data_IF_062924787263
#
_entry.id   IF_062924787263
#
_cell.length_a   1.000
_cell.length_b   1.000
_cell.length_c   1.000
_cell.angle_alpha   90.00
_cell.angle_beta   90.00
_cell.angle_gamma   90.00
#
_symmetry.space_group_name_H-M   'P 1'
#
loop_
_entity.id
_entity.type
_entity.pdbx_description
1 polymer ?
#
# COMPACT_ATOMS: atom_id res chain seq x y z
N UNK A 1 39.18 -22.68 -43.28
CA UNK A 1 37.31 -21.99 -42.73
C UNK A 1 36.57 -23.51 -42.93
N UNK A 2 36.57 -24.37 -41.78
CA UNK A 2 36.67 -24.87 -40.54
C UNK A 2 36.35 -25.88 -40.27
N UNK A 3 37.12 -26.50 -39.45
CA UNK A 3 36.76 -27.68 -39.02
C UNK A 3 36.27 -27.61 -37.50
N UNK A 4 35.09 -27.51 -37.54
CA UNK A 4 34.71 -27.11 -36.08
C UNK A 4 34.89 -28.59 -35.31
N UNK A 5 36.10 -28.72 -34.51
CA UNK A 5 36.48 -29.37 -33.31
C UNK A 5 35.14 -29.51 -32.81
N UNK A 6 34.18 -31.01 -32.70
CA UNK A 6 33.52 -31.22 -31.60
C UNK A 6 33.92 -31.64 -30.45
N UNK A 7 33.42 -30.41 -29.47
CA UNK A 7 33.61 -31.28 -27.99
C UNK A 7 32.80 -31.97 -27.37
N UNK A 8 33.53 -32.55 -27.36
CA UNK A 8 33.21 -34.04 -26.79
C UNK A 8 32.37 -34.22 -24.89
N UNK A 9 31.28 -34.11 -24.81
CA UNK A 9 30.97 -33.92 -23.41
C UNK A 9 31.53 -35.25 -23.15
N UNK A 10 32.83 -34.98 -21.58
CA UNK A 10 32.99 -36.27 -21.34
C UNK A 10 32.42 -36.44 -19.99
N UNK A 11 31.07 -37.10 -20.17
CA UNK A 11 29.96 -37.44 -19.56
C UNK A 11 31.11 -38.63 -18.24
N UNK A 12 31.42 -37.38 -16.99
CA UNK A 12 31.73 -38.53 -16.01
C UNK A 12 30.46 -39.29 -14.80
N UNK A 13 30.86 -40.85 -15.08
CA UNK A 13 29.46 -41.21 -14.69
C UNK A 13 30.04 -40.96 -12.72
N UNK A 14 29.09 -40.53 -12.15
CA UNK A 14 28.63 -40.05 -10.23
C UNK A 14 28.07 -41.42 -10.00
N UNK A 15 27.41 -42.43 -10.25
CA UNK A 15 26.61 -42.95 -10.00
C UNK A 15 26.76 -43.93 -8.56
N UNK A 16 28.26 -43.68 -7.93
CA UNK A 16 28.58 -44.24 -6.68
C UNK A 16 28.94 -42.73 -5.91
N UNK A 17 29.02 -41.46 -6.05
CA UNK A 17 29.04 -40.80 -5.29
C UNK A 17 27.90 -40.62 -3.94
N UNK A 18 28.32 -40.85 -2.77
CA UNK A 18 27.30 -40.42 -1.94
C UNK A 18 27.84 -38.91 -1.15
N UNK A 19 26.87 -38.04 -1.08
CA UNK A 19 27.06 -36.59 -0.59
C UNK A 19 27.42 -36.77 1.11
N UNK A 20 26.43 -37.47 1.46
CA UNK A 20 26.78 -38.24 2.58
C UNK A 20 28.16 -38.22 3.04
N UNK A 21 28.38 -39.63 2.93
CA UNK A 21 29.85 -40.13 2.78
C UNK A 21 30.58 -39.27 2.80
N UNK A 22 30.77 -38.07 1.63
CA UNK A 22 32.00 -37.59 1.43
C UNK A 22 32.51 -36.60 2.46
N UNK A 23 30.70 -35.75 3.04
CA UNK A 23 30.73 -34.83 4.28
C UNK A 23 31.31 -35.52 5.32
N UNK A 24 31.38 -37.06 5.70
CA UNK A 24 30.82 -37.52 7.17
C UNK A 24 32.84 -37.83 7.39
N UNK A 25 33.25 -38.18 5.74
CA UNK A 25 34.71 -37.68 5.70
C UNK A 25 36.16 -37.01 5.52
N UNK A 26 35.29 -36.19 5.30
CA UNK A 26 36.62 -34.45 4.87
C UNK A 26 35.75 -33.60 5.26
N UNK A 27 34.47 -33.42 6.32
CA UNK A 27 33.90 -32.54 7.15
C UNK A 27 32.93 -32.23 8.21
N UNK A 28 33.57 -33.77 8.79
CA UNK A 28 32.95 -34.17 10.49
C UNK A 28 33.77 -33.18 11.10
N UNK A 29 35.13 -32.79 10.76
CA UNK A 29 35.26 -31.44 11.40
C UNK A 29 36.02 -30.22 11.07
N UNK A 30 35.79 -29.28 11.58
CA UNK A 30 36.33 -27.98 10.55
C UNK A 30 38.00 -28.36 10.66
N UNK A 31 38.21 -28.00 9.29
CA UNK A 31 39.43 -27.94 9.45
C UNK A 31 40.13 -26.17 9.02
N UNK A 32 42.03 -26.38 8.94
CA UNK A 32 42.35 -24.99 9.09
C UNK A 32 41.67 -24.33 7.23
N UNK A 33 41.99 -25.24 6.45
CA UNK A 33 41.32 -24.28 5.28
C UNK A 33 40.21 -23.84 4.80
N UNK A 34 38.69 -24.66 6.18
CA UNK A 34 37.26 -24.97 5.47
C UNK A 34 37.38 -23.27 6.57
N UNK A 35 38.42 -22.73 7.55
CA UNK A 35 38.08 -21.83 8.12
C UNK A 35 38.36 -20.68 7.35
N UNK A 36 39.74 -20.57 7.07
CA UNK A 36 40.47 -19.66 5.93
C UNK A 36 39.31 -19.36 4.85
N UNK A 37 38.77 -20.46 3.63
CA UNK A 37 37.36 -20.23 2.97
C UNK A 37 36.47 -19.77 3.05
N UNK A 38 35.81 -20.14 4.43
CA UNK A 38 34.60 -19.25 5.32
C UNK A 38 35.40 -17.76 5.48
N UNK A 39 36.29 -17.30 5.70
CA UNK A 39 36.92 -15.76 6.13
C UNK A 39 36.59 -15.09 4.99
N UNK A 40 37.56 -15.31 3.84
CA UNK A 40 37.24 -14.92 1.96
C UNK A 40 36.02 -15.12 1.84
N UNK A 41 35.27 -15.61 2.05
CA UNK A 41 33.48 -15.24 1.59
C UNK A 41 33.01 -14.53 2.73
N UNK A 42 33.30 -14.61 3.65
CA UNK A 42 32.49 -13.28 4.62
C UNK A 42 32.87 -12.03 4.14
N UNK A 43 34.84 -11.95 3.80
CA UNK A 43 34.72 -10.69 3.28
C UNK A 43 34.45 -10.28 2.11
N UNK A 44 34.24 -11.13 1.03
CA UNK A 44 33.77 -10.72 -0.21
C UNK A 44 32.05 -10.51 0.17
N UNK A 45 31.14 -10.85 0.75
CA UNK A 45 30.27 -10.62 1.26
C UNK A 45 29.82 -9.18 2.38
N UNK A 46 31.01 -8.94 2.62
CA UNK A 46 30.68 -7.79 3.43
C UNK A 46 30.72 -6.38 2.87
N UNK A 47 31.21 -6.70 1.66
CA UNK A 47 31.09 -5.32 0.50
C UNK A 47 29.74 -5.58 -0.61
N UNK A 48 28.80 -6.83 -0.19
CA UNK A 48 27.93 -7.02 -0.83
C UNK A 48 26.87 -5.80 -0.24
N UNK A 49 25.65 -5.46 -2.00
CA UNK A 49 24.94 -4.25 -1.11
C UNK A 49 23.50 -5.00 -0.87
N UNK A 50 23.29 -4.43 0.35
CA UNK A 50 21.42 -5.05 0.69
C UNK A 50 20.82 -5.05 -0.46
N UNK A 51 20.01 -5.91 -0.35
CA UNK A 51 18.79 -6.56 -1.34
C UNK A 51 19.27 -7.06 -2.51
N UNK A 52 20.54 -7.65 -2.55
CA UNK A 52 21.12 -8.15 -4.06
C UNK A 52 20.57 -9.08 -3.85
N UNK A 53 20.11 -10.23 -5.07
CA UNK A 53 20.10 -11.34 -5.60
C UNK A 53 21.55 -12.39 -5.21
N UNK A 54 21.36 -13.58 -4.39
CA UNK A 54 22.83 -14.82 -4.93
C UNK A 54 22.16 -15.53 -5.48
N UNK A 55 23.41 -15.73 -6.42
CA UNK A 55 22.74 -16.92 -7.54
C UNK A 55 23.68 -17.91 -7.66
N UNK A 56 24.15 -18.88 -7.01
CA UNK A 56 24.82 -20.09 -6.59
C UNK A 56 25.11 -21.07 -7.61
N UNK A 57 26.50 -21.40 -8.34
CA UNK A 57 26.08 -22.76 -9.18
C UNK A 57 27.38 -23.33 -8.73
N UNK A 58 27.06 -24.95 -8.74
CA UNK A 58 28.36 -25.35 -8.33
C UNK A 58 28.51 -25.61 -6.79
N UNK A 59 27.96 -24.98 -6.03
CA UNK A 59 28.63 -25.12 -4.19
C UNK A 59 29.03 -26.66 -3.73
N UNK A 60 28.61 -27.76 -4.10
CA UNK A 60 29.03 -28.78 -4.11
C UNK A 60 28.22 -29.19 -2.61
N UNK A 61 28.48 -30.29 -1.93
CA UNK A 61 27.48 -30.84 -0.65
C UNK A 61 27.79 -29.93 0.46
N UNK A 62 29.33 -28.99 0.65
CA UNK A 62 29.85 -28.39 2.24
C UNK A 62 28.66 -27.33 2.10
N UNK A 63 27.69 -26.62 1.70
CA UNK A 63 26.72 -25.82 1.85
C UNK A 63 27.58 -24.42 2.40
N UNK A 64 28.78 -23.95 2.72
CA UNK A 64 30.06 -22.83 3.10
C UNK A 64 29.45 -22.01 2.37
N UNK A 65 29.26 -21.92 1.34
CA UNK A 65 28.80 -20.36 0.08
C UNK A 65 27.48 -20.33 0.63
N UNK A 66 26.16 -20.57 0.72
CA UNK A 66 25.19 -20.63 1.83
C UNK A 66 25.04 -20.69 2.76
N UNK A 67 25.93 -20.78 3.57
CA UNK A 67 25.82 -20.67 4.99
C UNK A 67 26.83 -19.12 5.11
N UNK A 68 28.08 -18.93 4.57
CA UNK A 68 28.39 -17.35 4.38
C UNK A 68 27.70 -16.57 4.01
N UNK A 69 27.16 -16.95 3.30
CA UNK A 69 25.87 -15.60 2.36
C UNK A 69 24.62 -15.47 3.84
N UNK A 70 24.35 -16.85 4.05
CA UNK A 70 23.24 -16.69 5.20
C UNK A 70 23.72 -15.77 6.66
N UNK A 71 25.31 -15.67 6.67
CA UNK A 71 25.34 -15.15 7.89
C UNK A 71 25.11 -13.70 7.69
N UNK A 72 25.63 -13.02 6.61
CA UNK A 72 24.99 -11.64 5.94
C UNK A 72 23.75 -11.51 6.22
N UNK A 73 23.10 -12.43 5.14
CA UNK A 73 21.56 -12.41 5.11
C UNK A 73 20.78 -12.53 6.09
N UNK A 74 21.24 -13.35 7.35
CA UNK A 74 20.41 -13.27 8.58
C UNK A 74 20.05 -12.04 8.89
N UNK A 75 21.05 -11.43 9.25
CA UNK A 75 20.39 -10.09 8.95
C UNK A 75 19.25 -9.16 8.85
N UNK A 76 18.81 -9.77 7.04
CA UNK A 76 18.05 -9.76 6.27
C UNK A 76 17.03 -10.33 6.45
N UNK A 77 17.07 -11.81 7.17
CA UNK A 77 16.27 -12.38 7.68
C UNK A 77 15.54 -12.14 8.99
N UNK A 78 16.29 -11.71 9.79
CA UNK A 78 15.75 -11.19 11.28
C UNK A 78 14.79 -9.90 10.94
N UNK A 79 14.96 -9.46 9.78
CA UNK A 79 14.34 -8.25 9.13
C UNK A 79 12.99 -8.86 8.45
N UNK A 80 13.10 -10.06 8.09
CA UNK A 80 12.00 -10.63 7.02
C UNK A 80 11.04 -11.59 8.42
N UNK A 81 11.78 -12.33 9.20
CA UNK A 81 11.12 -12.96 10.17
C UNK A 81 10.27 -12.15 11.39
N UNK A 82 10.91 -10.74 11.24
CA UNK A 82 10.48 -9.46 12.23
C UNK A 82 8.98 -9.13 10.91
N UNK A 83 8.26 -9.61 10.21
CA UNK A 83 6.86 -9.87 10.02
C UNK A 83 6.33 -10.35 11.49
N UNK A 84 6.51 -9.26 12.35
CA UNK A 84 5.73 -9.62 13.60
C UNK A 84 4.07 -9.39 12.61
N UNK A 85 3.73 -10.08 12.78
CA UNK A 85 1.87 -9.41 11.98
C UNK A 85 1.61 -8.44 13.44
N UNK A 86 1.65 -7.43 13.06
CA UNK A 86 1.46 -6.24 14.16
C UNK A 86 -0.16 -6.25 13.85
N UNK A 87 -0.85 -7.28 14.53
CA UNK A 87 -2.51 -7.20 14.83
C UNK A 87 -2.46 -5.80 15.29
N UNK A 88 -3.31 -4.62 14.79
CA UNK A 88 -3.28 -3.59 15.45
C UNK A 88 -4.88 -4.12 15.58
N UNK A 89 -4.88 -3.08 16.91
CA UNK A 89 -6.45 -3.98 17.44
C UNK A 89 -7.16 -2.47 17.33
N UNK A 90 -7.71 -3.28 16.09
CA UNK A 90 -9.25 -1.99 15.24
C UNK A 90 -10.33 -2.60 16.04
N UNK A 91 -10.55 -4.12 16.73
CA UNK A 91 -11.49 -4.95 16.90
C UNK A 91 -12.70 -4.09 17.70
N UNK A 92 -12.67 -2.72 17.79
CA UNK A 92 -13.61 -1.96 18.62
C UNK A 92 -14.20 -0.71 18.07
N UNK A 93 -13.74 -0.91 16.59
CA UNK A 93 -14.20 0.49 15.71
C UNK A 93 -15.16 0.30 15.28
N UNK A 94 -16.12 1.63 15.41
CA UNK A 94 -17.88 1.29 15.32
C UNK A 94 -18.09 2.17 13.89
N UNK A 95 -18.48 1.45 12.82
CA UNK A 95 -18.14 2.20 12.09
C UNK A 95 -19.91 3.33 11.76
N UNK A 96 -20.61 3.33 12.35
CA UNK A 96 -21.52 4.13 12.47
C UNK A 96 -21.33 5.08 13.41
N UNK A 97 -20.93 4.60 14.73
CA UNK A 97 -20.52 5.97 15.18
C UNK A 97 -19.36 6.77 14.46
N UNK A 98 -17.76 6.26 13.74
CA UNK A 98 -17.33 7.25 12.75
C UNK A 98 -18.02 7.91 11.97
N UNK A 99 -18.85 7.32 11.31
CA UNK A 99 -19.74 8.11 10.35
C UNK A 99 -20.72 9.13 10.68
N UNK A 100 -21.15 8.90 12.20
CA UNK A 100 -21.91 9.91 13.06
C UNK A 100 -21.14 10.92 13.49
N UNK A 101 -19.92 10.90 13.93
CA UNK A 101 -18.89 11.77 14.32
C UNK A 101 -18.27 12.83 13.44
N UNK A 102 -18.07 12.09 11.83
CA UNK A 102 -16.87 12.96 11.19
C UNK A 102 -17.75 13.18 10.25
N UNK A 103 -19.24 12.74 9.88
CA UNK A 103 -20.02 13.00 8.11
C UNK A 103 -21.20 13.50 8.41
N UNK A 104 -21.81 13.58 9.93
CA UNK A 104 -23.55 13.34 9.65
C UNK A 104 -23.36 15.00 9.84
N UNK A 105 -22.92 16.00 10.19
CA UNK A 105 -22.59 17.22 9.46
C UNK A 105 -21.57 17.80 8.85
N UNK A 106 -21.77 18.73 7.97
CA UNK A 106 -21.10 19.31 6.59
C UNK A 106 -20.49 20.52 7.80
N UNK A 107 -19.05 20.16 7.62
CA UNK A 107 -17.95 21.41 7.94
C UNK A 107 -16.96 22.09 6.89
N UNK A 108 -16.48 22.44 6.98
CA UNK A 108 -15.40 23.69 5.80
C UNK A 108 -14.55 22.28 5.55
N UNK A 109 -13.76 22.12 6.60
CA UNK A 109 -13.02 20.47 6.10
C UNK A 109 -13.58 20.06 4.78
N UNK A 110 -15.08 19.27 4.66
CA UNK A 110 -15.37 18.42 3.83
C UNK A 110 -15.45 19.48 2.87
N UNK A 111 -16.07 20.48 2.90
CA UNK A 111 -16.59 21.06 1.30
C UNK A 111 -15.03 21.19 0.77
N UNK A 112 -13.89 21.73 1.43
CA UNK A 112 -13.13 22.20 1.00
C UNK A 112 -12.08 20.58 0.19
N UNK A 113 -12.53 19.88 1.31
CA UNK A 113 -11.77 18.56 0.69
C UNK A 113 -12.49 17.79 -0.96
N UNK A 114 -13.63 17.62 -0.71
CA UNK A 114 -14.81 17.58 -2.01
C UNK A 114 -14.09 18.67 -3.40
N UNK A 115 -13.88 20.14 -2.75
CA UNK A 115 -13.54 20.76 -3.92
C UNK A 115 -12.18 20.50 -4.72
N UNK A 116 -10.93 19.83 -3.43
CA UNK A 116 -9.47 19.15 -3.91
C UNK A 116 -9.96 18.10 -4.89
N UNK A 117 -11.06 17.05 -4.27
CA UNK A 117 -11.09 15.88 -5.13
C UNK A 117 -11.83 16.30 -6.31
N UNK A 118 -12.90 17.04 -6.45
CA UNK A 118 -13.64 17.62 -7.74
C UNK A 118 -11.99 17.92 -8.79
N UNK A 119 -11.21 18.69 -8.13
CA UNK A 119 -9.65 19.26 -9.38
C UNK A 119 -9.53 18.11 -9.36
N UNK A 120 -9.07 17.09 -8.83
CA UNK A 120 -8.07 15.76 -9.00
C UNK A 120 -8.44 15.09 -9.77
N UNK A 121 -9.69 14.80 -10.08
CA UNK A 121 -10.43 13.78 -11.10
C UNK A 121 -11.18 14.73 -12.48
N UNK A 122 -10.79 16.39 -12.31
CA UNK A 122 -11.05 16.68 -13.87
C UNK A 122 -10.84 16.10 -15.07
N UNK A 123 -9.31 15.70 -14.83
CA UNK A 123 -8.73 15.48 -16.07
C UNK A 123 -8.52 13.95 -15.56
N UNK A 124 -9.07 13.10 -15.32
CA UNK A 124 -8.68 11.48 -15.01
C UNK A 124 -9.30 10.93 -16.77
N UNK A 125 -7.85 10.45 -17.16
CA UNK A 125 -8.87 9.49 -18.75
C UNK A 125 -10.10 8.38 -18.74
N UNK A 126 -10.52 8.83 -19.58
CA UNK A 126 -12.00 7.78 -19.84
C UNK A 126 -10.79 6.64 -19.59
N UNK A 127 -11.99 5.31 -18.96
CA UNK A 127 -11.77 3.64 -18.85
C UNK A 127 -10.46 3.54 -17.62
N UNK A 128 -10.51 4.67 -16.90
CA UNK A 128 -9.10 3.89 -15.84
C UNK A 128 -9.87 3.78 -14.58
N UNK A 129 -9.13 2.72 -13.75
CA UNK A 129 -9.49 1.69 -12.70
C UNK A 129 -9.34 2.47 -11.73
N UNK A 130 -9.64 2.74 -10.54
CA UNK A 130 -9.62 3.02 -9.29
C UNK A 130 -9.78 1.99 -7.90
N UNK A 131 -8.32 1.87 -7.65
CA UNK A 131 -8.59 1.59 -6.17
C UNK A 131 -8.74 2.55 -5.10
N UNK A 132 -9.70 1.86 -4.18
CA UNK A 132 -10.16 2.98 -3.00
C UNK A 132 -9.48 2.09 -1.63
N UNK A 133 -7.95 2.31 -0.98
CA UNK A 133 -6.97 1.98 -0.40
C UNK A 133 -7.48 2.54 1.15
N UNK A 134 -8.31 1.38 1.61
CA UNK A 134 -8.81 1.73 3.14
C UNK A 134 -9.80 3.04 3.22
N UNK A 135 -10.67 2.48 2.51
CA UNK A 135 -11.75 3.77 2.29
C UNK A 135 -12.70 3.66 3.73
N UNK A 136 -12.22 2.89 4.97
CA UNK A 136 -13.25 3.12 5.54
C UNK A 136 -14.90 3.04 5.36
N UNK A 137 -16.04 3.00 6.44
CA UNK A 137 -17.24 3.10 5.81
C UNK A 137 -17.62 4.20 5.18
N UNK A 138 -16.67 4.93 4.54
CA UNK A 138 -16.85 6.01 3.90
C UNK A 138 -17.19 6.05 2.19
N UNK A 139 -17.56 6.98 1.72
CA UNK A 139 -17.81 7.10 0.26
C UNK A 139 -17.48 8.50 -0.40
N UNK A 140 -17.51 9.47 0.62
CA UNK A 140 -16.98 11.06 0.40
C UNK A 140 -16.23 11.28 -0.92
N UNK A 141 -14.81 10.78 -0.97
CA UNK A 141 -14.13 10.71 -1.62
C UNK A 141 -14.17 9.70 -3.13
N UNK A 142 -15.17 8.98 -3.44
CA UNK A 142 -15.55 8.52 -4.50
C UNK A 142 -17.27 9.74 -4.98
N UNK A 143 -17.26 10.30 -4.42
CA UNK A 143 -18.66 11.00 -5.72
C UNK A 143 -18.23 11.69 -6.29
N UNK A 144 -16.77 12.32 -6.51
CA UNK A 144 -16.91 12.84 -7.84
C UNK A 144 -15.82 12.05 -8.63
N UNK A 145 -15.31 10.71 -8.33
CA UNK A 145 -14.56 10.17 -9.19
C UNK A 145 -15.69 9.05 -9.85
N UNK A 146 -16.63 8.72 -9.06
CA UNK A 146 -18.05 8.34 -10.07
C UNK A 146 -18.28 8.70 -11.68
N UNK A 147 -18.15 10.25 -11.32
CA UNK A 147 -18.12 10.78 -12.83
C UNK A 147 -17.43 10.42 -13.98
N UNK A 148 -15.99 9.60 -13.57
CA UNK A 148 -15.12 9.81 -13.85
C UNK A 148 -14.03 8.50 -14.49
N UNK A 149 -14.70 7.65 -13.68
CA UNK A 149 -13.73 6.42 -14.07
C UNK A 149 -14.24 5.39 -14.19
N UNK A 150 -13.68 4.29 -14.98
CA UNK A 150 -14.70 2.98 -15.57
C UNK A 150 -15.38 2.20 -14.17
N UNK A 151 -14.57 1.81 -13.22
CA UNK A 151 -14.63 0.76 -12.15
C UNK A 151 -13.89 1.09 -10.66
N UNK A 152 -14.59 0.91 -9.87
CA UNK A 152 -13.94 1.09 -8.21
C UNK A 152 -13.90 -0.19 -7.83
N UNK A 153 -12.86 -0.75 -7.03
CA UNK A 153 -12.18 -1.79 -6.53
C UNK A 153 -12.07 -0.98 -4.28
N UNK A 154 -13.24 -1.47 -4.26
CA UNK A 154 -13.62 -0.44 -2.59
C UNK A 154 -12.50 -2.11 -1.68
N UNK A 155 -11.46 -1.45 -1.14
CA UNK A 155 -10.36 -2.41 -0.25
C UNK A 155 -10.40 -1.39 1.38
N UNK A 156 -10.63 -2.21 2.15
CA UNK A 156 -10.94 -1.91 3.81
C UNK A 156 -9.95 -2.88 4.94
N UNK A 157 -9.31 -2.75 5.79
CA UNK A 157 -8.72 -3.66 6.87
C UNK A 157 -10.16 -4.01 7.67
N UNK A 158 -11.30 -3.71 7.78
CA UNK A 158 -12.06 -4.13 8.49
C UNK A 158 -13.28 -4.74 8.01
N UNK A 159 -13.71 -5.79 8.07
CA UNK A 159 -14.33 -6.69 7.75
C UNK A 159 -16.01 -5.27 7.81
N UNK A 160 -15.94 -4.91 8.90
CA UNK A 160 -17.18 -4.25 9.50
C UNK A 160 -17.37 -2.91 8.23
N UNK A 161 -16.29 -2.28 8.20
CA UNK A 161 -16.65 -1.03 7.30
C UNK A 161 -17.22 -1.55 6.01
N UNK A 162 -16.56 -2.38 5.15
CA UNK A 162 -16.80 -3.16 3.96
C UNK A 162 -18.51 -3.34 3.85
N UNK A 163 -18.69 -3.64 5.01
CA UNK A 163 -20.34 -4.15 5.39
C UNK A 163 -20.87 -2.64 5.16
N UNK A 164 -20.74 -1.66 6.03
CA UNK A 164 -21.16 -0.72 6.36
C UNK A 164 -21.39 0.01 4.49
N UNK A 165 -20.38 0.08 3.82
CA UNK A 165 -20.63 0.15 2.53
C UNK A 165 -21.68 -0.30 1.86
N UNK A 166 -21.17 -1.90 1.45
CA UNK A 166 -22.17 -2.93 0.96
C UNK A 166 -23.99 -2.59 1.46
N UNK A 167 -24.41 -1.94 2.54
CA UNK A 167 -25.31 -1.88 3.03
C UNK A 167 -26.10 -0.56 1.92
N UNK A 168 -25.46 0.16 2.16
CA UNK A 168 -25.05 1.56 1.06
C UNK A 168 -25.72 0.95 -0.43
N UNK A 169 -24.47 0.16 -0.96
CA UNK A 169 -24.92 -0.03 -2.03
C UNK A 169 -25.84 -0.97 -2.28
N UNK A 170 -26.48 -1.95 -1.89
CA UNK A 170 -27.48 -2.55 -1.77
C UNK A 170 -28.94 -1.78 -1.03
N UNK A 171 -28.68 -0.50 -1.12
CA UNK A 171 -29.92 0.60 -1.17
C UNK A 171 -30.96 0.01 0.44
N UNK A 172 -30.04 -0.44 1.11
CA UNK A 172 -30.44 -0.72 2.76
C UNK A 172 -31.13 0.38 3.29
N UNK A 173 -32.53 0.41 4.21
CA UNK A 173 -32.95 1.44 4.51
C UNK A 173 -32.14 1.38 6.04
N UNK A 174 -31.18 1.13 6.20
CA UNK A 174 -30.51 1.61 7.65
C UNK A 174 -29.46 2.20 7.25
N UNK A 175 -28.51 2.07 5.65
CA UNK A 175 -27.57 2.59 5.04
C UNK A 175 -27.64 4.29 5.63
N UNK A 176 -26.07 4.74 5.87
CA UNK A 176 -25.87 6.12 5.81
C UNK A 176 -26.30 7.02 4.53
N UNK A 177 -26.82 8.21 5.16
CA UNK A 177 -27.25 8.82 4.04
C UNK A 177 -26.25 10.23 3.57
N UNK A 178 -25.77 9.65 2.13
CA UNK A 178 -24.79 10.44 1.60
C UNK A 178 -25.16 11.63 1.21
N UNK A 179 -26.43 12.23 0.84
CA UNK A 179 -27.09 13.06 -0.19
C UNK A 179 -26.66 14.21 0.05
N UNK A 180 -26.28 15.00 1.10
CA UNK A 180 -25.63 15.87 1.77
C UNK A 180 -24.48 16.22 0.94
N UNK A 181 -23.16 15.05 1.20
CA UNK A 181 -22.00 14.88 0.62
C UNK A 181 -21.84 15.39 -0.86
N UNK A 182 -23.23 14.30 -1.51
CA UNK A 182 -23.16 14.26 -3.05
C UNK A 182 -23.56 15.56 -3.25
N UNK A 183 -24.24 16.05 -2.21
CA UNK A 183 -24.70 18.09 -2.90
C UNK A 183 -23.14 18.45 -3.14
N UNK A 184 -22.86 18.16 -1.99
CA UNK A 184 -21.56 19.55 -1.97
C UNK A 184 -20.43 18.70 -3.12
N UNK A 185 -20.06 17.38 -3.13
CA UNK A 185 -19.30 17.19 -4.43
C UNK A 185 -20.02 17.65 -6.24
N UNK A 186 -21.57 17.75 -6.35
CA UNK A 186 -21.56 18.05 -7.14
C UNK A 186 -21.79 19.45 -7.48
N UNK A 187 -21.90 20.58 -6.43
CA UNK A 187 -21.23 21.95 -6.46
C UNK A 187 -20.06 22.13 -6.91
N UNK A 188 -18.80 21.25 -6.03
CA UNK A 188 -17.71 21.30 -6.31
C UNK A 188 -17.14 21.30 -7.59
N UNK A 189 -18.06 20.69 -8.49
CA UNK A 189 -18.18 20.26 -9.78
C UNK A 189 -18.45 21.41 -10.95
N UNK A 190 -19.61 22.37 -10.34
CA UNK A 190 -20.25 23.39 -11.04
C UNK A 190 -21.52 22.59 -11.23
N UNK A 191 -21.89 21.87 -10.87
CA UNK A 191 -23.55 21.08 -10.87
C UNK A 191 -24.15 21.68 -9.75
N UNK A 192 -25.48 22.20 -10.50
CA UNK A 192 -26.63 22.10 -9.41
C UNK A 192 -26.81 20.83 -9.21
N UNK A 193 -27.22 20.61 -7.39
CA UNK A 193 -27.45 19.75 -6.69
C UNK A 193 -28.84 19.80 -7.02
N UNK A 194 -29.73 19.43 -7.70
CA UNK A 194 -31.08 18.85 -7.71
C UNK A 194 -31.35 17.40 -6.95
N UNK A 195 -32.15 16.93 -6.99
CA UNK A 195 -32.57 15.27 -6.31
C UNK A 195 -31.93 14.58 -7.34
N UNK A 196 -32.81 14.72 -8.51
CA UNK A 196 -32.04 14.11 -9.38
C UNK A 196 -30.60 13.56 -9.99
N UNK A 197 -30.15 15.31 -9.64
CA UNK A 197 -28.81 14.87 -10.08
C UNK A 197 -27.81 14.42 -8.58
N UNK A 198 -28.34 13.99 -7.58
CA UNK A 198 -27.77 13.18 -6.35
C UNK A 198 -28.13 12.41 -6.72
N UNK A 199 -29.36 11.73 -6.86
CA UNK A 199 -30.04 10.12 -7.10
C UNK A 199 -29.04 9.96 -8.78
N UNK A 200 -28.87 10.35 -9.14
CA UNK A 200 -28.11 9.85 -10.67
C UNK A 200 -26.34 9.71 -10.38
N UNK A 201 -25.92 10.14 -9.38
CA UNK A 201 -24.55 10.43 -9.13
C UNK A 201 -24.71 9.32 -8.37
N UNK A 202 -24.97 9.15 -7.02
CA UNK A 202 -25.21 8.27 -6.23
C UNK A 202 -25.33 6.64 -7.18
N UNK A 203 -26.19 6.69 -8.27
CA UNK A 203 -26.58 5.38 -8.93
C UNK A 203 -25.31 5.07 -9.47
N UNK A 204 -24.81 5.81 -10.09
CA UNK A 204 -23.43 5.74 -11.08
C UNK A 204 -21.98 5.40 -10.04
N UNK A 205 -22.20 5.87 -8.46
CA UNK A 205 -20.75 5.57 -8.05
C UNK A 205 -21.34 3.72 -7.17
N UNK A 206 -22.89 3.33 -7.19
CA UNK A 206 -23.33 1.73 -6.99
C UNK A 206 -23.04 1.07 -7.98
N UNK A 207 -23.40 1.60 -9.54
CA UNK A 207 -22.60 0.56 -10.49
C UNK A 207 -21.62 0.56 -10.32
N UNK A 208 -20.37 1.53 -10.44
CA UNK A 208 -19.16 1.63 -10.65
C UNK A 208 -18.39 0.78 -9.53
N UNK A 209 -19.01 0.54 -8.12
CA UNK A 209 -17.99 -0.11 -7.39
C UNK A 209 -18.31 -1.87 -7.70
N UNK A 210 -17.37 -2.28 -8.26
CA UNK A 210 -16.98 -3.15 -8.99
C UNK A 210 -16.83 -4.52 -7.78
N UNK A 211 -15.72 -4.78 -7.26
CA UNK A 211 -14.87 -5.35 -5.91
C UNK A 211 -14.67 -4.02 -5.00
N UNK A 212 -14.91 -5.59 -3.58
CA UNK A 212 -14.55 -5.40 -2.82
C UNK A 212 -13.72 -6.18 -1.86
N UNK A 213 -12.65 -5.69 -1.56
CA UNK A 213 -11.33 -6.86 -1.00
C UNK A 213 -11.05 -6.41 0.41
N UNK A 214 -10.44 -7.12 1.16
CA UNK A 214 -9.76 -7.01 2.22
C UNK A 214 -8.37 -6.54 1.64
N UNK A 215 -8.01 -5.45 2.33
CA UNK A 215 -6.57 -5.30 2.72
C UNK A 215 -5.93 -5.08 3.64
N UNK A 216 -4.75 -5.10 3.90
CA UNK A 216 -3.75 -5.05 4.99
C UNK A 216 -2.59 -4.25 4.49
N UNK A 217 -2.14 -2.53 4.92
CA UNK A 217 -1.45 -2.41 4.50
C UNK A 217 0.14 -2.49 4.83
N UNK A 218 0.05 -3.03 5.85
CA UNK A 218 1.78 -3.97 6.76
C UNK A 218 1.78 -5.47 6.05
N UNK A 219 1.34 -5.60 4.73
CA UNK A 219 1.55 -7.20 4.13
C UNK A 219 2.32 -6.22 2.95
N UNK A 220 3.17 -7.21 2.48
CA UNK A 220 4.40 -7.45 1.36
C UNK A 220 3.26 -7.23 0.46
N UNK A 221 2.00 -7.99 0.36
CA UNK A 221 0.91 -7.95 -0.77
C UNK A 221 0.22 -7.25 -0.18
N UNK A 222 -0.87 -6.06 0.09
CA UNK A 222 -1.33 -5.72 1.16
C UNK A 222 -2.87 -6.24 0.20
N UNK A 223 -3.68 -6.54 -1.08
CA UNK A 223 -4.28 -7.04 -1.26
C UNK A 223 -4.41 -8.57 -1.65
N UNK A 224 -3.75 -9.41 -0.62
CA UNK A 224 -3.22 -10.44 -0.34
C UNK A 224 -2.52 -11.39 -1.20
N UNK A 225 -1.78 -12.58 -1.58
CA UNK A 225 -1.34 -13.24 -2.51
C UNK A 225 -1.68 -13.68 -3.54
N UNK A 226 -2.89 -14.12 -3.65
CA UNK A 226 -4.00 -14.79 -4.65
C UNK A 226 -4.07 -13.72 -5.49
N UNK A 227 -4.08 -12.22 -5.35
CA UNK A 227 -4.02 -11.55 -6.35
C UNK A 227 -2.07 -11.04 -6.69
N UNK A 228 -2.56 -11.24 -8.20
CA UNK A 228 -0.71 -11.12 -8.52
C UNK A 228 -0.50 -10.00 -8.50
N UNK A 229 1.30 -9.89 -7.92
CA UNK A 229 1.90 -8.47 -7.59
C UNK A 229 1.89 -7.64 -8.88
N UNK A 230 1.03 -8.05 -10.10
CA UNK A 230 1.22 -7.26 -10.94
C UNK A 230 -0.44 -6.59 -11.03
N UNK A 231 -1.55 -6.81 -10.20
CA UNK A 231 -2.44 -5.69 -10.46
C UNK A 231 -2.17 -4.04 -9.68
N UNK A 232 -2.30 -3.53 -10.40
CA UNK A 232 -2.04 -2.13 -10.22
C UNK A 232 -3.52 -0.84 -11.36
N UNK A 233 -3.31 0.19 -10.34
CA UNK A 233 -4.47 1.02 -10.92
C UNK A 233 -3.82 2.16 -11.81
N UNK A 234 -4.90 3.29 -12.35
CA UNK A 234 -4.92 4.29 -13.21
C UNK A 234 -5.00 5.10 -11.67
N UNK A 235 -5.60 4.91 -11.10
CA UNK A 235 -5.93 5.77 -9.85
C UNK A 235 -5.64 4.95 -8.21
N UNK A 236 -4.55 5.23 -7.48
CA UNK A 236 -5.27 4.72 -5.91
C UNK A 236 -6.15 6.11 -5.02
N UNK A 237 -6.85 6.14 -4.65
CA UNK A 237 -7.02 7.18 -3.56
C UNK A 237 -6.68 6.01 -1.79
N UNK A 238 -6.30 7.14 -0.84
CA UNK A 238 -5.81 6.81 -0.10
C UNK A 238 -6.73 8.01 0.71
N UNK A 239 -7.55 7.80 1.71
CA UNK A 239 -7.58 8.64 2.52
C UNK A 239 -7.76 8.38 4.34
N UNK A 240 -6.92 9.28 5.24
CA UNK A 240 -6.48 9.31 6.47
C UNK A 240 -6.22 8.02 6.91
N UNK A 241 -5.58 7.15 6.37
CA UNK A 241 -5.07 5.60 5.72
C UNK A 241 -3.70 5.29 6.86
N UNK A 242 -2.57 5.76 5.84
CA UNK A 242 -1.59 5.46 6.18
C UNK A 242 -0.87 5.79 7.82
N UNK A 243 -1.03 7.05 7.82
CA UNK A 243 -0.59 7.67 9.41
C UNK A 243 -1.85 7.62 9.92
N UNK A 244 -2.97 7.18 9.99
CA UNK A 244 -4.00 6.95 10.80
C UNK A 244 -3.99 5.75 11.81
N UNK A 245 -3.17 5.02 10.81
CA UNK A 245 -3.63 3.28 11.65
C UNK A 245 -2.02 2.90 12.53
N UNK A 246 -0.86 4.14 12.51
CA UNK A 246 0.03 3.49 13.26
C UNK A 246 0.89 5.17 13.85
N UNK A 247 1.40 4.83 14.97
CA UNK A 247 2.32 6.27 15.58
C UNK A 247 3.73 6.09 15.18
N UNK A 248 3.92 4.76 14.79
CA UNK A 248 5.51 4.75 14.42
C UNK A 248 5.82 5.06 13.34
N UNK A 249 6.68 6.09 13.21
CA UNK A 249 7.42 6.20 11.86
C UNK A 249 7.63 5.23 10.86
N UNK A 250 8.45 4.56 10.82
CA UNK A 250 8.56 3.75 10.10
C UNK A 250 7.60 2.52 9.57
N UNK A 251 7.00 2.39 10.54
CA UNK A 251 5.76 1.43 10.03
C UNK A 251 5.05 2.26 8.98
N UNK A 252 4.71 3.54 9.38
CA UNK A 252 3.96 4.76 8.60
C UNK A 252 4.63 4.74 6.74
N UNK A 253 6.43 4.74 7.11
CA UNK A 253 6.51 4.75 5.42
C UNK A 253 6.54 3.63 4.83
N UNK A 254 6.68 2.37 5.69
CA UNK A 254 6.27 1.38 5.03
C UNK A 254 4.79 0.90 4.51
N UNK A 255 4.16 1.28 5.14
CA UNK A 255 2.58 0.66 4.73
C UNK A 255 2.62 1.62 3.33
N UNK A 256 3.06 3.26 3.85
CA UNK A 256 2.92 4.17 2.77
C UNK A 256 3.46 3.68 1.35
N UNK A 257 4.68 3.06 1.54
CA UNK A 257 5.08 2.59 0.27
C UNK A 257 4.32 1.20 -0.20
N UNK A 258 3.93 0.52 0.34
CA UNK A 258 2.99 -0.46 0.09
C UNK A 258 1.50 -0.42 -0.97
N UNK A 259 0.84 0.83 -0.06
CA UNK A 259 -0.39 1.61 -1.04
C UNK A 259 0.48 2.34 -2.28
N UNK A 260 1.60 2.75 -2.91
CA UNK A 260 2.06 3.44 -3.81
C UNK A 260 2.64 2.42 -4.65
N UNK A 261 2.67 1.63 -4.17
CA UNK A 261 3.19 -0.18 -5.05
C UNK A 261 1.92 -0.14 -6.26
N UNK A 262 0.60 -0.18 -5.37
CA UNK A 262 -0.81 -0.25 -6.37
C UNK A 262 -0.43 0.68 -7.42
N UNK A 263 -0.15 2.04 -7.86
CA UNK A 263 -0.74 3.03 -8.57
C UNK A 263 0.91 2.44 -10.01
N UNK A 264 -0.15 2.48 -10.74
CA UNK A 264 1.00 2.39 -12.18
C UNK A 264 1.90 3.14 -12.41
N UNK A 265 2.77 2.89 -13.18
CA UNK A 265 3.67 3.98 -13.79
C UNK A 265 2.44 4.66 -14.55
N UNK A 266 3.07 6.04 -14.81
CA UNK A 266 2.07 7.38 -14.81
C UNK A 266 0.64 7.58 -14.47
N UNK A 267 0.26 6.48 -13.38
CA UNK A 267 -0.80 6.63 -13.00
C UNK A 267 -0.81 7.27 -11.91
N UNK A 268 -2.25 7.76 -11.13
CA UNK A 268 -2.76 9.11 -9.70
C UNK A 268 -2.39 8.64 -8.43
N UNK A 269 -2.12 8.65 -7.79
CA UNK A 269 -1.93 8.80 -6.44
C UNK A 269 -3.25 10.09 -5.91
N UNK A 270 -4.27 10.26 -5.28
CA UNK A 270 -4.99 10.78 -4.60
C UNK A 270 -5.24 10.68 -3.13
N UNK A 271 -4.63 11.47 -2.27
CA UNK A 271 -4.68 11.12 -0.82
C UNK A 271 -5.14 12.84 -0.01
N UNK A 272 -5.35 12.06 0.99
CA UNK A 272 -5.69 13.05 2.07
C UNK A 272 -4.66 12.62 3.84
N UNK A 273 -4.69 13.29 4.55
CA UNK A 273 -4.01 12.82 5.90
C UNK A 273 -4.15 13.53 6.85
N UNK A 274 -3.99 13.16 8.09
CA UNK A 274 -4.05 14.08 9.16
C UNK A 274 -2.76 14.92 9.07
N UNK A 275 -2.36 16.33 9.58
CA UNK A 275 -1.20 16.65 9.70
C UNK A 275 -1.07 16.85 11.11
N UNK A 276 0.23 16.63 11.89
CA UNK A 276 0.50 16.76 12.95
C UNK A 276 -0.30 16.25 14.33
N UNK A 277 -0.78 15.65 12.98
CA UNK A 277 -1.71 14.60 14.82
C UNK A 277 -0.97 13.54 15.28
N UNK A 278 -1.26 13.35 17.02
CA UNK A 278 -0.66 12.15 16.97
C UNK A 278 -1.75 10.71 17.44
N UNK A 279 -3.44 11.35 17.25
CA UNK A 279 -4.06 10.58 17.16
C UNK A 279 -5.47 11.05 17.05
N UNK A 280 -6.66 9.50 16.99
CA UNK A 280 -7.63 10.18 16.52
C UNK A 280 -8.93 9.57 17.30
N UNK A 281 -10.50 9.79 17.34
CA UNK A 281 -11.45 9.09 17.80
C UNK A 281 -11.72 8.25 16.68
N UNK A 282 -12.77 7.67 18.13
CA UNK A 282 -14.38 6.26 16.83
C UNK A 282 -15.26 6.43 18.49
N UNK A 283 -15.91 7.71 18.29
CA UNK A 283 -16.68 7.42 19.59
C UNK A 283 -15.55 7.27 21.06
N UNK A 284 -16.04 6.85 21.95
CA UNK A 284 -14.67 6.87 23.35
C UNK A 284 -13.54 6.53 23.05
N UNK A 285 -12.68 5.52 21.96
CA UNK A 285 -11.83 5.29 21.77
C UNK A 285 -11.15 5.82 21.12
N UNK A 286 -9.82 5.91 21.67
CA UNK A 286 -9.25 6.81 20.68
C UNK A 286 -7.98 5.66 19.98
N UNK A 287 -7.62 6.15 18.63
CA UNK A 287 -6.59 5.23 17.84
C UNK A 287 -5.20 6.79 17.77
N UNK A 288 -4.08 5.37 17.47
CA UNK A 288 -2.70 5.98 16.99
C UNK A 288 -3.10 7.06 15.93
N UNK A 289 -1.64 7.96 15.47
CA UNK A 289 -1.95 8.57 14.25
C UNK A 289 -0.30 9.19 14.58
N UNK A 290 0.53 8.90 13.05
CA UNK A 290 1.88 9.45 12.72
C UNK A 290 1.79 10.85 12.82
N UNK A 291 2.48 11.36 13.55
CA UNK A 291 3.04 13.11 13.37
C UNK A 291 3.63 12.68 11.97
N UNK A 292 3.36 13.39 11.15
CA UNK A 292 3.30 14.31 9.65
C UNK A 292 3.56 15.59 9.33
N UNK A 293 4.13 15.75 8.54
CA UNK A 293 4.10 17.39 7.45
C UNK A 293 4.56 16.98 5.91
N UNK A 294 3.93 18.24 5.37
CA UNK A 294 3.96 18.29 3.84
C UNK A 294 5.47 17.74 3.18
N UNK A 295 6.26 18.41 4.12
CA UNK A 295 7.74 17.86 3.60
C UNK A 295 7.89 16.55 3.71
N UNK A 296 7.60 15.44 5.05
CA UNK A 296 7.59 14.28 4.63
C UNK A 296 6.63 13.19 3.93
N UNK A 297 5.63 13.68 3.66
CA UNK A 297 4.99 13.10 2.13
C UNK A 297 5.65 13.92 0.94
N UNK A 298 6.16 14.78 0.84
CA UNK A 298 6.60 15.16 -0.59
C UNK A 298 7.89 14.01 -0.44
N UNK A 299 8.32 14.14 0.22
CA UNK A 299 9.77 12.96 0.65
C UNK A 299 9.46 12.00 0.14
N UNK A 300 8.63 11.08 1.10
CA UNK A 300 8.03 9.65 0.61
C UNK A 300 7.21 9.71 -0.99
N UNK A 301 6.84 10.17 -1.70
CA UNK A 301 6.02 10.45 -2.76
C UNK A 301 7.37 10.32 -3.58
N UNK A 302 8.38 11.07 -3.65
CA UNK A 302 9.62 11.40 -4.26
C UNK A 302 10.02 10.11 -4.68
N UNK A 303 10.38 9.42 -3.22
CA UNK A 303 11.10 8.00 -3.03
C UNK A 303 10.41 6.46 -3.47
N UNK A 304 8.91 6.62 -3.30
CA UNK A 304 7.87 5.95 -4.13
C UNK A 304 7.70 6.06 -5.72
N UNK A 305 8.88 7.21 -6.53
CA UNK A 305 9.00 7.43 -8.07
C UNK A 305 7.34 8.27 -8.25
N UNK A 306 6.90 8.53 -7.49
CA UNK A 306 6.17 10.26 -7.86
C UNK A 306 7.31 11.62 -8.31
N UNK A 307 6.54 12.19 -9.39
CA UNK A 307 7.40 13.47 -10.02
C UNK A 307 7.17 14.65 -9.05
N UNK A 308 8.23 15.53 -8.73
CA UNK A 308 8.19 16.50 -7.84
C UNK A 308 7.29 17.47 -8.50
N UNK A 309 6.95 17.84 -10.08
CA UNK A 309 6.71 18.72 -10.52
C UNK A 309 5.36 18.41 -10.32
N UNK A 310 4.81 17.42 -10.06
CA UNK A 310 3.57 16.58 -10.69
C UNK A 310 2.64 16.69 -9.58
N UNK A 311 3.49 16.74 -8.39
CA UNK A 311 3.06 16.73 -6.65
C UNK A 311 2.19 18.11 -6.76
N UNK A 312 0.77 17.89 -6.43
CA UNK A 312 -0.21 19.10 -6.29
C UNK A 312 -0.33 19.12 -4.79
N UNK A 313 -0.25 19.96 -3.48
CA UNK A 313 -0.40 19.56 -2.58
C UNK A 313 -1.00 20.85 -1.43
N UNK A 314 -2.09 21.01 -1.00
CA UNK A 314 -2.51 21.59 0.13
C UNK A 314 -3.09 21.38 1.12
N UNK A 315 -3.08 22.11 2.05
CA UNK A 315 -3.03 22.21 3.23
C UNK A 315 -4.02 23.14 3.95
N UNK A 316 -5.14 22.50 4.56
CA UNK A 316 -6.06 23.68 5.35
C UNK A 316 -6.66 22.86 6.76
N UNK A 317 -7.54 24.09 7.60
CA UNK A 317 -7.70 23.60 8.56
C UNK A 317 -8.79 22.66 8.50
N UNK A 318 -8.45 21.70 9.70
CA UNK A 318 -9.44 20.97 10.29
C UNK A 318 -10.19 21.51 10.93
N UNK A 319 -11.69 21.06 11.10
CA UNK A 319 -12.75 21.33 12.04
C UNK A 319 -12.75 20.52 13.49
N UNK A 320 -11.73 19.25 13.63
CA UNK A 320 -12.10 18.39 14.18
C UNK A 320 -10.32 18.92 15.64
N UNK A 321 -11.19 18.54 16.44
CA UNK A 321 -10.55 18.49 17.97
C UNK A 321 -9.37 17.81 18.27
N UNK A 322 -9.45 16.65 17.24
CA UNK A 322 -7.73 16.05 17.30
C UNK A 322 -6.84 15.79 16.48
N UNK A 323 -7.14 16.66 15.18
CA UNK A 323 -5.80 17.46 14.15
C UNK A 323 -6.43 18.85 13.70
N UNK A 324 -5.17 19.17 13.60
CA UNK A 324 -6.07 21.11 13.09
C UNK A 324 -5.84 21.51 11.75
N UNK A 325 -5.10 20.33 11.16
CA UNK A 325 -5.18 20.72 9.49
C UNK A 325 -4.75 19.35 8.68
N UNK A 326 -5.50 19.71 7.64
CA UNK A 326 -5.46 18.32 6.61
C UNK A 326 -4.70 18.15 5.60
N UNK A 327 -3.56 18.15 5.14
CA UNK A 327 -3.00 18.14 4.22
C UNK A 327 -3.43 17.01 2.55
N UNK A 328 -3.99 17.52 2.08
CA UNK A 328 -4.78 16.79 0.40
C UNK A 328 -3.72 17.12 -0.41
N UNK A 329 -3.15 15.52 -1.11
CA UNK A 329 -2.52 15.77 -1.96
C UNK A 329 -2.86 14.36 -3.12
N UNK A 330 -2.26 15.48 -4.76
CA UNK A 330 -2.33 14.26 -5.71
C UNK A 330 -0.53 14.41 -6.53
N UNK A 331 -0.26 13.39 -6.26
CA UNK A 331 0.73 13.18 -6.93
C UNK A 331 0.37 11.97 -8.64
N UNK A 332 1.50 12.50 -9.77
CA UNK A 332 1.59 10.66 -10.95
C UNK A 332 2.83 10.76 -10.57
N UNK A 333 2.94 9.38 -10.70
CA UNK A 333 4.19 8.81 -10.94
C UNK A 333 4.58 8.64 -12.13
N UNK A 334 6.28 8.27 -11.83
CA UNK A 334 6.65 7.94 -13.12
C UNK A 334 6.24 6.79 -14.17
N UNK A 335 6.47 7.38 -15.45
CA UNK A 335 6.51 6.00 -16.60
C UNK A 335 6.95 4.94 -16.69
#
# INVERSE_FOLDING_TARGET
MDSLASSKIIERDFGNFSPRVYLEEYYSEIQNEDKHHLYCLAKAYANVTDGSTLLEFGGGPTLYQLMSAAAKFTKTMDSLASSKIIERDFGNFGPRVYLEEYYSEIQNEDKHHLYCLAKAYANVTDGSTLLEFGGGPTLYQLMSAAAKVKEIHFADYLEVNLVEVRKWVSRSGDAFNWNNITAIALQAEGIMPTSDAINEREAMLREKIKKFLRCDAFQKYPLGTNNDSAVQYDIVNTHFVAESITDNPDDWKFAFANICSYVKPGGKLVMAAMKHSHAWKNGVQKFPATYITEHDLVERLIENGFRYEDIIMETFPADQEDYKEVIFCCGIKNL
#
